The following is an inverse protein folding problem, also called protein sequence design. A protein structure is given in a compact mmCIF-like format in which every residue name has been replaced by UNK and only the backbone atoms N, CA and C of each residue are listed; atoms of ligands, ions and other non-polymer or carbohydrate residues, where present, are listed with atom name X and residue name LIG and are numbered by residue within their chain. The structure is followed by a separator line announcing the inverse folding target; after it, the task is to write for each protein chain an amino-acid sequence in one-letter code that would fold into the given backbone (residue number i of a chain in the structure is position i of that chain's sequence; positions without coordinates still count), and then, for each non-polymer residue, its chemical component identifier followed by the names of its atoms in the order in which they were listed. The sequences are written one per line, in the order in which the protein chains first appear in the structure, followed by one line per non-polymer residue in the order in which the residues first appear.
data_IF_363136212461
#
_entry.id   IF_363136212461
#
_cell.length_a   1.000
_cell.length_b   1.000
_cell.length_c   1.000
_cell.angle_alpha   90.00
_cell.angle_beta   90.00
_cell.angle_gamma   90.00
#
_symmetry.space_group_name_H-M   'P 1'
#
loop_
_entity.id
_entity.type
_entity.pdbx_description
1 polymer ?
#
# COMPACT_ATOMS: atom_id res chain seq x y z
N UNK A 1 22.07 10.28 -0.25
CA UNK A 1 21.86 8.65 -1.10
C UNK A 1 21.50 9.48 -2.12
N UNK A 2 22.28 8.78 -3.05
CA UNK A 2 21.83 9.08 -4.70
C UNK A 2 20.48 8.40 -5.11
N UNK A 3 19.57 9.55 -5.80
CA UNK A 3 18.48 9.21 -6.29
C UNK A 3 18.44 7.15 -6.84
N UNK A 4 19.37 7.13 -7.22
CA UNK A 4 19.59 5.53 -8.11
C UNK A 4 19.96 4.48 -6.80
N UNK A 5 20.77 5.17 -5.76
CA UNK A 5 21.00 3.91 -5.21
C UNK A 5 19.38 3.78 -3.98
N UNK A 6 18.86 4.66 -3.86
CA UNK A 6 17.41 4.81 -2.95
C UNK A 6 16.31 3.46 -4.00
N UNK A 7 16.56 4.01 -4.95
CA UNK A 7 15.72 3.02 -6.75
C UNK A 7 16.36 1.75 -6.25
N UNK A 8 17.46 0.86 -5.91
CA UNK A 8 18.05 0.00 -6.04
C UNK A 8 17.84 -0.66 -4.83
N UNK A 9 17.70 0.28 -3.90
CA UNK A 9 17.56 -0.29 -2.59
C UNK A 9 16.02 -0.72 -2.69
N UNK A 10 15.20 0.06 -3.19
CA UNK A 10 13.71 -0.20 -3.66
C UNK A 10 13.13 -1.34 -3.79
N UNK A 11 14.16 -2.04 -5.07
CA UNK A 11 13.68 -3.15 -5.88
C UNK A 11 14.32 -4.07 -5.11
N UNK A 12 15.36 -4.02 -4.12
CA UNK A 12 16.04 -5.19 -3.10
C UNK A 12 14.97 -5.42 -2.38
N UNK A 13 14.23 -4.49 -1.76
CA UNK A 13 13.43 -4.30 -0.74
C UNK A 13 11.94 -4.76 -1.23
N UNK A 14 11.65 -4.82 -2.74
CA UNK A 14 10.77 -5.31 -3.10
C UNK A 14 10.95 -6.73 -3.01
N UNK A 15 11.89 -7.55 -3.37
CA UNK A 15 12.07 -9.08 -3.72
C UNK A 15 12.16 -9.84 -2.31
N UNK A 16 12.28 -8.61 -1.41
CA UNK A 16 12.34 -9.04 0.39
C UNK A 16 10.79 -9.27 1.17
N UNK A 17 10.04 -8.58 -0.09
CA UNK A 17 8.58 -8.63 0.57
C UNK A 17 8.38 -7.55 1.86
N UNK A 18 9.10 -6.44 1.61
CA UNK A 18 9.58 -5.41 2.75
C UNK A 18 9.54 -3.72 2.25
N UNK A 19 7.65 -3.79 2.06
CA UNK A 19 7.18 -2.62 1.34
C UNK A 19 6.95 -1.67 2.15
N UNK A 20 7.18 -1.47 3.59
CA UNK A 20 7.65 0.06 4.44
C UNK A 20 8.60 -0.11 4.38
N UNK A 21 9.85 -0.55 4.45
CA UNK A 21 10.92 0.32 3.78
C UNK A 21 11.27 0.43 2.34
N UNK A 22 10.83 -0.31 1.24
CA UNK A 22 10.59 0.14 -0.13
C UNK A 22 10.10 1.33 0.09
N UNK A 23 9.12 1.60 1.00
CA UNK A 23 8.04 3.12 0.92
C UNK A 23 8.66 3.99 1.42
N UNK A 24 9.68 3.60 2.62
CA UNK A 24 10.69 5.05 2.67
C UNK A 24 11.66 5.57 2.05
N UNK A 25 12.25 4.13 1.37
CA UNK A 25 12.98 4.11 0.03
C UNK A 25 12.79 5.28 -0.75
N UNK A 26 11.90 4.97 -1.35
CA UNK A 26 10.67 5.81 -2.48
C UNK A 26 10.63 7.08 -2.04
N UNK A 27 10.14 7.29 -0.91
CA UNK A 27 9.72 8.73 -0.81
C UNK A 27 10.63 9.28 -0.01
N UNK A 28 12.13 9.21 0.60
CA UNK A 28 13.48 9.78 0.30
C UNK A 28 13.85 10.18 -1.28
N UNK A 29 13.70 9.62 -2.33
CA UNK A 29 13.67 9.72 -3.53
C UNK A 29 13.11 11.04 -3.94
N UNK A 30 11.66 10.93 -3.58
CA UNK A 30 10.85 11.81 -4.19
C UNK A 30 11.05 12.88 -3.59
N UNK A 31 11.37 13.55 -2.19
CA UNK A 31 12.23 14.40 -1.44
C UNK A 31 13.17 15.30 -2.40
N UNK A 32 13.68 14.33 -3.22
CA UNK A 32 15.10 14.78 -3.80
C UNK A 32 14.66 15.87 -4.52
N UNK A 33 13.42 16.39 -5.12
CA UNK A 33 13.05 17.05 -6.15
C UNK A 33 13.19 16.70 -7.18
N UNK A 34 13.81 15.72 -7.93
CA UNK A 34 13.72 15.31 -9.49
C UNK A 34 12.93 14.56 -9.45
N UNK A 35 12.38 14.58 -11.01
CA UNK A 35 11.35 14.42 -11.72
C UNK A 35 11.31 12.81 -11.45
N UNK A 36 10.37 12.05 -11.27
CA UNK A 36 10.44 10.75 -11.40
C UNK A 36 9.89 10.24 -12.89
N UNK A 37 10.71 8.76 -13.07
CA UNK A 37 10.28 8.24 -14.14
C UNK A 37 8.98 7.12 -13.86
N UNK A 38 8.77 7.07 -15.25
CA UNK A 38 7.40 6.24 -15.09
C UNK A 38 7.63 4.82 -14.21
N UNK A 39 8.88 3.94 -14.46
CA UNK A 39 9.48 2.84 -13.58
C UNK A 39 9.46 3.12 -11.93
N UNK A 40 9.88 4.13 -11.33
CA UNK A 40 10.27 4.77 -10.33
C UNK A 40 8.90 5.00 -9.67
N UNK A 41 7.74 6.01 -10.39
CA UNK A 41 6.01 6.28 -9.72
C UNK A 41 5.54 4.69 -9.62
N UNK A 42 6.08 3.99 -10.59
CA UNK A 42 5.13 2.69 -10.39
C UNK A 42 5.83 1.66 -8.69
N UNK A 43 7.13 2.04 -8.67
CA UNK A 43 7.95 1.74 -7.46
C UNK A 43 7.20 2.12 -6.13
N UNK A 44 7.43 3.41 -6.54
CA UNK A 44 6.43 4.25 -5.74
C UNK A 44 4.49 3.71 -5.50
N UNK A 45 3.94 3.53 -6.05
CA UNK A 45 2.84 2.82 -6.19
C UNK A 45 2.33 1.14 -5.49
N UNK A 46 3.74 0.55 -5.76
CA UNK A 46 3.77 -1.07 -5.90
C UNK A 46 4.20 -0.71 -3.87
N UNK A 47 4.57 0.27 -3.91
CA UNK A 47 5.28 0.09 -2.19
C UNK A 47 3.87 0.55 -1.22
N UNK A 48 3.02 1.77 -1.46
CA UNK A 48 2.19 2.21 -0.76
C UNK A 48 1.29 1.06 -0.75
N UNK A 49 0.74 0.73 -2.05
CA UNK A 49 -0.45 -0.43 -2.26
C UNK A 49 -0.59 -1.60 -1.26
N UNK A 50 0.72 -1.91 -1.27
CA UNK A 50 1.20 -3.32 -0.20
C UNK A 50 0.78 -2.93 1.27
N UNK A 51 1.53 -1.54 1.70
CA UNK A 51 1.65 -0.92 3.25
C UNK A 51 0.01 -0.97 3.55
N UNK A 52 -0.72 -0.02 2.68
CA UNK A 52 -2.29 0.20 2.94
C UNK A 52 -3.15 -1.20 3.02
N UNK A 53 -2.83 -2.34 1.80
CA UNK A 53 -3.42 -3.44 1.49
C UNK A 53 -2.83 -4.73 2.90
N UNK A 54 -1.49 -4.57 3.87
CA UNK A 54 -1.55 -5.09 4.68
C UNK A 54 -2.23 -4.72 5.81
N UNK A 55 -2.22 -3.50 6.00
CA UNK A 55 -3.40 -2.43 7.17
C UNK A 55 -4.57 -2.92 7.05
N UNK A 56 -4.93 -2.77 6.14
CA UNK A 56 -6.32 -3.12 5.77
C UNK A 56 -6.64 -4.32 5.82
N UNK A 57 -5.73 -5.71 5.59
CA UNK A 57 -6.00 -6.87 6.14
C UNK A 57 -6.16 -7.31 7.34
N UNK A 58 -4.95 -6.78 8.23
CA UNK A 58 -5.12 -6.92 9.57
C UNK A 58 -6.28 -5.93 10.42
N UNK A 59 -6.93 -4.83 9.97
CA UNK A 59 -8.23 -4.21 10.18
C UNK A 59 -8.81 -5.27 10.20
N UNK A 60 -9.40 -5.81 9.08
CA UNK A 60 -10.41 -7.07 8.58
C UNK A 60 -10.19 -8.01 9.62
N UNK A 61 -9.06 -8.86 10.42
CA UNK A 61 -8.51 -10.12 11.17
C UNK A 61 -9.26 -9.18 12.52
N UNK A 62 -9.20 -7.90 12.78
CA UNK A 62 -9.56 -7.61 14.27
C UNK A 62 -10.79 -7.27 14.57
N UNK A 63 -11.46 -6.58 13.26
CA UNK A 63 -12.93 -6.11 13.40
C UNK A 63 -13.55 -7.76 13.50
N UNK A 64 -14.36 -7.84 14.23
CA UNK A 64 -15.36 -8.88 14.70
C UNK A 64 -16.46 -8.51 13.55
N UNK A 65 -16.49 -9.85 11.94
CA UNK A 65 -17.15 -9.37 11.47
C UNK A 65 -18.90 -9.65 12.26
N UNK A 66 -19.81 -8.92 12.04
CA UNK A 66 -20.86 -9.24 12.31
C UNK A 66 -21.48 -10.60 12.04
N UNK A 67 -21.95 -11.43 12.29
CA UNK A 67 -22.24 -12.40 11.80
C UNK A 67 -23.25 -12.28 10.80
N UNK A 68 -23.19 -12.62 9.49
CA UNK A 68 -23.96 -12.23 8.27
C UNK A 68 -24.97 -12.49 8.83
N UNK A 69 -25.80 -11.30 8.88
CA UNK A 69 -27.72 -11.59 9.06
C UNK A 69 -28.13 -11.82 8.16
N UNK A 70 -28.59 -12.78 7.49
CA UNK A 70 -29.23 -12.88 6.35
C UNK A 70 -30.13 -12.35 7.05
N UNK A 71 -30.89 -11.24 5.99
CA UNK A 71 -31.80 -10.50 5.31
C UNK A 71 -32.70 -10.05 6.67
N UNK A 72 -32.10 -8.23 6.56
CA UNK A 72 -33.49 -7.31 7.02
C UNK A 72 -33.26 -6.39 6.00
N UNK A 73 -34.69 -6.25 5.42
CA UNK A 73 -35.12 -5.43 4.16
C UNK A 73 -34.77 -4.03 4.46
N UNK A 74 -33.95 -3.37 3.98
CA UNK A 74 -33.31 -2.08 4.03
C UNK A 74 -32.09 -1.42 4.30
N UNK A 75 -31.07 -2.63 4.58
CA UNK A 75 -29.78 -2.18 4.66
C UNK A 75 -28.90 -2.16 3.48
N UNK A 76 -28.70 -0.99 3.11
CA UNK A 76 -27.73 -0.58 1.92
C UNK A 76 -26.49 -1.37 1.89
N UNK A 77 -26.07 -1.96 1.49
CA UNK A 77 -24.75 -3.06 1.34
C UNK A 77 -23.93 -2.34 1.40
N UNK A 78 -22.90 -1.74 2.54
CA UNK A 78 -22.21 -1.16 2.73
C UNK A 78 -21.19 -1.97 2.10
N UNK A 79 -20.95 -2.92 1.50
CA UNK A 79 -19.78 -4.00 1.45
C UNK A 79 -19.62 -3.32 -0.16
N UNK A 80 -18.48 -2.85 -0.14
CA UNK A 80 -16.99 -3.55 -0.98
C UNK A 80 -16.65 -1.92 -2.02
N UNK A 81 -17.00 -1.25 -2.01
CA UNK A 81 -16.64 0.31 -2.42
C UNK A 81 -15.98 1.18 -1.69
N UNK A 82 -16.28 1.20 -0.57
CA UNK A 82 -15.57 2.49 0.52
C UNK A 82 -14.22 2.41 0.93
N UNK A 83 -12.83 1.47 0.50
CA UNK A 83 -11.82 2.02 0.82
C UNK A 83 -11.21 1.43 -1.00
N UNK A 84 -10.93 2.76 -1.31
CA UNK A 84 -9.97 3.41 -1.97
C UNK A 84 -8.32 3.44 -1.27
#
# INVERSE_FOLDING_TARGET
MDKNELVQKAKLAKQAERYDDMAACMKSGTEQGAELSNEERNLLSVAYKNVVGARRSSWREMQPTPPIRLGLPGESLLSCKDSF
#
